data_IF_307270351335
#
_entry.id   IF_307270351335
#
_cell.length_a   1.000
_cell.length_b   1.000
_cell.length_c   1.000
_cell.angle_alpha   90.00
_cell.angle_beta   90.00
_cell.angle_gamma   90.00
#
_symmetry.space_group_name_H-M   'P 1'
#
loop_
_entity.id
_entity.type
_entity.pdbx_description
1 polymer ?
#
# COMPACT_ATOMS: atom_id res chain seq x y z
N UNK A 1 -38.12 4.54 36.94
CA UNK A 1 -37.65 5.65 37.46
C UNK A 1 -38.12 6.94 36.65
N UNK A 2 -39.15 7.68 37.26
CA UNK A 2 -39.78 9.06 36.88
C UNK A 2 -38.99 10.38 36.59
N UNK A 3 -38.51 10.44 36.00
CA UNK A 3 -37.57 12.16 36.13
C UNK A 3 -38.10 13.39 35.68
N UNK A 4 -38.98 14.01 36.46
CA UNK A 4 -39.73 15.07 35.74
C UNK A 4 -38.45 15.99 35.37
N UNK A 5 -38.87 16.92 34.11
CA UNK A 5 -38.07 18.51 34.35
C UNK A 5 -39.08 19.56 34.04
N UNK A 6 -38.94 19.96 35.19
CA UNK A 6 -39.43 21.69 35.15
C UNK A 6 -38.89 22.56 34.48
N UNK A 7 -39.50 23.56 33.62
CA UNK A 7 -40.00 24.86 33.17
C UNK A 7 -39.61 25.62 33.96
N UNK A 8 -38.65 26.17 34.35
CA UNK A 8 -38.34 28.35 34.20
C UNK A 8 -38.13 28.73 33.15
N UNK A 9 -38.73 29.67 32.74
CA UNK A 9 -38.36 30.41 31.82
C UNK A 9 -37.90 31.82 32.77
N UNK A 10 -36.72 31.85 31.96
CA UNK A 10 -35.80 33.31 32.67
C UNK A 10 -35.38 34.85 31.47
N UNK A 11 -36.27 35.21 30.81
CA UNK A 11 -35.66 36.63 29.66
C UNK A 11 -34.89 37.22 30.75
N UNK A 12 -33.68 37.30 30.06
CA UNK A 12 -32.95 38.35 30.32
C UNK A 12 -32.18 38.56 29.40
N UNK A 13 -32.18 40.01 28.76
CA UNK A 13 -32.32 41.53 27.81
C UNK A 13 -30.48 41.34 27.05
N UNK A 14 -30.56 41.26 26.08
CA UNK A 14 -29.22 41.39 25.36
C UNK A 14 -28.76 43.36 25.84
N UNK A 15 -27.99 43.09 26.30
CA UNK A 15 -26.93 44.33 25.60
C UNK A 15 -25.45 44.47 25.67
N UNK A 16 -24.81 44.96 24.48
CA UNK A 16 -23.89 44.15 24.03
C UNK A 16 -22.48 45.08 24.34
N UNK A 17 -21.15 44.44 24.09
CA UNK A 17 -20.32 44.85 24.28
C UNK A 17 -18.43 44.84 24.18
N UNK A 18 -17.46 44.51 23.38
CA UNK A 18 -16.35 44.97 23.27
C UNK A 18 -15.40 43.23 23.87
N UNK A 19 -14.70 42.83 22.66
CA UNK A 19 -13.21 42.51 22.25
C UNK A 19 -12.72 41.78 22.74
N UNK A 20 -12.13 40.69 21.46
CA UNK A 20 -11.12 40.10 21.02
C UNK A 20 -10.57 39.45 19.62
N UNK A 21 -9.52 38.96 19.15
CA UNK A 21 -9.38 39.89 17.66
C UNK A 21 -9.85 38.83 16.64
N UNK A 22 -9.63 39.19 15.49
CA UNK A 22 -9.08 38.81 14.01
C UNK A 22 -9.15 37.14 13.76
N UNK A 23 -9.77 36.89 13.59
CA UNK A 23 -9.46 35.55 12.01
C UNK A 23 -9.82 36.71 10.86
N UNK A 24 -9.10 36.16 10.08
CA UNK A 24 -9.02 36.75 8.36
C UNK A 24 -9.68 35.80 7.49
N UNK A 25 -10.56 35.37 7.72
CA UNK A 25 -11.62 34.74 7.02
C UNK A 25 -11.81 35.42 5.57
N UNK A 26 -11.22 34.88 4.47
CA UNK A 26 -11.61 35.03 3.14
C UNK A 26 -12.75 35.61 2.81
N UNK A 27 -13.57 36.67 3.09
CA UNK A 27 -14.91 37.20 2.62
C UNK A 27 -15.14 37.38 1.92
N UNK A 28 -16.01 36.52 0.88
CA UNK A 28 -17.33 36.83 0.00
C UNK A 28 -18.19 37.44 0.35
N UNK A 29 -17.94 38.38 0.62
CA UNK A 29 -18.97 39.58 0.99
C UNK A 29 -20.62 39.23 0.11
N UNK A 30 -20.89 38.27 0.77
CA UNK A 30 -22.29 37.93 0.27
C UNK A 30 -22.95 38.28 1.11
N UNK A 31 -24.20 39.42 0.80
CA UNK A 31 -24.86 40.46 1.96
C UNK A 31 -25.72 38.80 1.46
N UNK A 32 -26.13 38.52 3.41
CA UNK A 32 -27.57 37.67 3.11
C UNK A 32 -28.66 38.48 3.09
N UNK A 33 -29.58 38.20 1.96
CA UNK A 33 -30.98 38.48 1.23
C UNK A 33 -31.66 37.35 2.05
N UNK A 34 -32.96 37.86 2.63
CA UNK A 34 -33.75 36.94 2.74
C UNK A 34 -34.95 36.92 1.36
N UNK A 35 -35.03 35.52 1.22
CA UNK A 35 -35.69 35.68 0.09
C UNK A 35 -37.48 35.25 0.04
N UNK A 36 -37.81 34.64 1.40
CA UNK A 36 -38.83 34.58 1.95
C UNK A 36 -38.81 34.09 3.58
N UNK A 37 -40.08 34.05 3.81
CA UNK A 37 -40.13 33.51 5.39
C UNK A 37 -41.62 33.10 5.79
N UNK A 38 -40.92 31.78 6.41
CA UNK A 38 -42.27 30.95 6.99
C UNK A 38 -42.40 30.20 8.23
N UNK A 39 -43.42 30.91 8.47
CA UNK A 39 -43.13 31.31 10.03
C UNK A 39 -41.53 32.08 10.92
N UNK A 40 -41.26 30.98 11.71
CA UNK A 40 -40.19 31.67 12.02
C UNK A 40 -38.58 31.51 11.44
N UNK A 41 -38.41 30.53 10.29
CA UNK A 41 -37.25 30.33 9.55
C UNK A 41 -37.55 31.20 8.40
N UNK A 42 -35.97 31.75 7.49
CA UNK A 42 -36.07 32.17 6.87
C UNK A 42 -35.24 31.53 5.95
N UNK A 43 -35.62 31.88 4.58
CA UNK A 43 -35.20 30.87 3.87
C UNK A 43 -34.10 32.32 2.92
N UNK A 44 -32.72 32.21 2.37
CA UNK A 44 -31.80 33.29 1.91
C UNK A 44 -31.13 33.06 0.87
N UNK A 45 -30.51 33.73 0.39
CA UNK A 45 -29.52 33.46 -0.53
C UNK A 45 -28.92 32.11 -0.73
N UNK A 46 -28.30 32.34 0.72
CA UNK A 46 -27.34 30.82 0.64
C UNK A 46 -27.96 29.73 0.93
N UNK A 47 -29.35 30.06 1.12
CA UNK A 47 -29.55 28.82 1.38
C UNK A 47 -29.90 27.91 0.16
N UNK A 48 -30.41 29.13 -1.35
CA UNK A 48 -30.89 28.48 -2.28
C UNK A 48 -29.51 28.27 -2.91
N UNK A 49 -28.58 28.52 -2.89
CA UNK A 49 -27.14 28.97 -3.15
C UNK A 49 -26.98 27.34 -2.70
N UNK A 50 -26.90 26.52 -1.77
CA UNK A 50 -26.80 25.07 -0.82
C UNK A 50 -27.46 24.20 -1.64
N UNK A 51 -28.70 24.72 -2.02
CA UNK A 51 -29.18 24.12 -2.46
C UNK A 51 -29.24 23.66 -4.39
N UNK A 52 -28.77 24.45 -4.72
CA UNK A 52 -28.35 24.61 -6.03
C UNK A 52 -26.96 23.81 -6.31
N UNK A 53 -26.32 23.46 -5.63
CA UNK A 53 -25.16 22.72 -5.17
C UNK A 53 -25.19 21.22 -5.04
N UNK A 54 -26.53 21.37 -4.06
CA UNK A 54 -26.79 19.45 -4.55
C UNK A 54 -27.34 19.13 -5.91
N UNK A 55 -27.95 20.22 -7.12
CA UNK A 55 -28.18 19.54 -7.99
C UNK A 55 -27.27 19.15 -9.28
N UNK A 56 -27.33 18.15 -9.65
CA UNK A 56 -26.29 17.20 -10.31
C UNK A 56 -26.06 18.53 -11.85
N UNK A 57 -24.45 18.89 -12.48
CA UNK A 57 -24.34 19.86 -12.82
C UNK A 57 -25.16 20.35 -14.46
N UNK A 58 -25.69 19.24 -14.83
CA UNK A 58 -26.38 18.80 -15.83
C UNK A 58 -28.17 19.42 -16.41
N UNK A 59 -28.54 19.28 -14.71
CA UNK A 59 -29.61 20.14 -14.26
C UNK A 59 -30.16 21.34 -13.67
N UNK A 60 -28.71 21.65 -13.28
CA UNK A 60 -28.91 22.89 -12.53
C UNK A 60 -28.91 24.24 -13.60
N UNK A 61 -28.47 24.61 -14.86
CA UNK A 61 -28.69 25.53 -15.31
C UNK A 61 -29.39 26.21 -15.45
N UNK A 62 -30.77 25.38 -15.63
CA UNK A 62 -31.96 25.85 -15.49
C UNK A 62 -32.40 26.61 -14.46
N UNK A 63 -32.11 26.47 -13.65
CA UNK A 63 -32.04 27.14 -11.77
C UNK A 63 -31.26 27.87 -11.78
N UNK A 64 -30.65 28.42 -12.25
CA UNK A 64 -29.49 29.62 -12.51
C UNK A 64 -30.25 30.71 -12.51
N UNK A 65 -31.03 30.42 -13.59
CA UNK A 65 -31.55 31.97 -13.81
C UNK A 65 -32.59 32.60 -13.02
N UNK A 66 -33.16 34.01 -12.62
CA UNK A 66 -34.54 34.29 -11.90
C UNK A 66 -35.07 33.50 -12.17
N UNK A 67 -35.87 33.07 -12.85
CA UNK A 67 -36.99 32.45 -13.44
C UNK A 67 -36.82 31.07 -12.73
N UNK A 68 -35.71 30.73 -12.86
CA UNK A 68 -35.71 28.92 -12.28
C UNK A 68 -35.48 28.99 -10.99
N UNK A 69 -34.81 29.83 -10.03
CA UNK A 69 -34.40 30.51 -8.76
C UNK A 69 -35.83 30.61 -7.80
N UNK A 70 -36.61 31.31 -8.39
CA UNK A 70 -37.88 31.41 -8.04
C UNK A 70 -38.69 30.23 -7.86
N UNK A 71 -38.40 29.80 -8.99
CA UNK A 71 -39.25 28.09 -9.02
C UNK A 71 -38.42 27.44 -7.74
N UNK A 72 -36.99 27.42 -7.61
CA UNK A 72 -36.60 26.74 -6.44
C UNK A 72 -36.87 27.04 -5.31
N UNK A 73 -36.75 28.29 -4.95
CA UNK A 73 -37.84 29.24 -3.94
C UNK A 73 -38.81 29.04 -3.72
N UNK A 74 -40.21 28.77 -4.64
CA UNK A 74 -41.45 28.34 -4.12
C UNK A 74 -41.08 26.58 -3.15
N UNK A 75 -40.47 25.63 -4.10
CA UNK A 75 -40.33 24.45 -3.80
C UNK A 75 -39.38 24.43 -2.23
N UNK A 76 -38.65 25.07 -1.95
CA UNK A 76 -38.13 25.34 -0.59
C UNK A 76 -38.92 25.76 0.36
N UNK A 77 -40.05 26.92 0.27
CA UNK A 77 -41.19 27.63 0.53
C UNK A 77 -42.09 26.14 1.54
N UNK A 78 -42.46 24.94 0.20
CA UNK A 78 -43.56 24.19 0.24
C UNK A 78 -42.72 23.27 1.02
N UNK A 79 -41.43 22.38 0.71
CA UNK A 79 -40.53 21.63 1.70
C UNK A 79 -40.92 21.99 2.98
N UNK A 80 -40.37 23.36 3.64
CA UNK A 80 -40.62 24.03 5.00
C UNK A 80 -42.37 23.71 5.68
N UNK A 81 -42.85 24.51 4.78
CA UNK A 81 -44.30 23.76 5.15
C UNK A 81 -44.87 23.09 5.51
N UNK A 82 -44.22 21.69 4.99
CA UNK A 82 -44.80 20.38 4.88
C UNK A 82 -43.68 19.98 6.11
N UNK A 83 -42.61 19.95 6.29
CA UNK A 83 -42.07 19.51 7.95
C UNK A 83 -42.51 20.06 8.82
N UNK A 84 -42.55 21.45 9.13
CA UNK A 84 -43.48 21.94 10.16
C UNK A 84 -44.82 21.30 10.56
N UNK A 85 -45.61 21.10 9.37
CA UNK A 85 -46.80 20.28 9.80
C UNK A 85 -46.65 18.75 10.32
N UNK A 86 -45.49 18.38 10.07
CA UNK A 86 -44.98 17.14 10.21
C UNK A 86 -44.73 16.88 11.64
N UNK A 87 -44.03 18.12 12.17
CA UNK A 87 -43.23 18.12 13.16
C UNK A 87 -44.96 17.95 14.26
N UNK A 88 -45.65 18.96 14.05
CA UNK A 88 -46.53 19.62 14.78
C UNK A 88 -47.99 18.32 14.86
N UNK A 89 -47.95 17.62 14.03
CA UNK A 89 -48.02 15.90 13.97
C UNK A 89 -47.13 15.10 14.84
N UNK A 90 -46.25 15.51 15.21
CA UNK A 90 -45.46 14.31 16.27
C UNK A 90 -44.73 13.28 14.90
N UNK A 91 -44.59 13.46 13.81
CA UNK A 91 -44.68 12.43 12.70
C UNK A 91 -43.10 12.01 13.26
N UNK A 92 -41.89 12.84 14.31
CA UNK A 92 -40.19 12.95 14.22
C UNK A 92 -40.51 11.37 15.48
N UNK A 93 -41.39 11.15 15.99
CA UNK A 93 -41.65 9.86 16.74
C UNK A 93 -42.00 8.51 16.00
N UNK A 94 -42.25 8.61 14.28
CA UNK A 94 -42.82 7.92 13.55
C UNK A 94 -41.18 7.09 13.60
N UNK A 95 -41.77 5.24 13.63
CA UNK A 95 -40.57 4.28 13.42
C UNK A 95 -40.12 4.24 12.10
N UNK A 96 -40.30 4.35 11.39
CA UNK A 96 -39.52 5.00 10.06
C UNK A 96 -38.14 6.06 10.29
N UNK A 97 -39.09 7.24 10.43
CA UNK A 97 -37.99 8.18 10.82
C UNK A 97 -36.79 8.11 11.56
N UNK A 98 -37.38 7.40 13.09
CA UNK A 98 -36.64 6.95 13.73
C UNK A 98 -35.82 5.99 13.62
N UNK A 99 -35.72 4.75 12.57
CA UNK A 99 -34.85 4.15 11.92
C UNK A 99 -34.14 4.50 10.85
N UNK A 100 -34.51 5.35 9.88
CA UNK A 100 -33.73 6.12 9.00
C UNK A 100 -32.33 7.11 10.38
N UNK A 101 -33.19 8.31 11.10
CA UNK A 101 -32.17 8.58 11.47
C UNK A 101 -30.97 7.83 12.33
N UNK A 102 -31.64 6.68 12.79
CA UNK A 102 -30.22 5.55 13.58
C UNK A 102 -29.47 4.61 12.69
N UNK A 103 -30.12 4.52 11.40
CA UNK A 103 -29.20 4.32 10.21
C UNK A 103 -28.23 5.33 10.00
N UNK A 104 -28.08 6.61 9.92
CA UNK A 104 -27.36 7.88 9.31
C UNK A 104 -26.74 7.93 10.60
N UNK A 105 -27.00 7.81 11.58
CA UNK A 105 -25.88 7.76 12.91
C UNK A 105 -25.18 6.71 13.30
N UNK A 106 -25.44 5.59 12.87
CA UNK A 106 -24.58 4.33 12.84
C UNK A 106 -23.35 4.54 11.49
N UNK A 107 -23.43 4.96 10.61
CA UNK A 107 -23.09 5.32 9.14
C UNK A 107 -21.83 6.19 9.48
N UNK A 108 -22.19 7.79 10.16
CA UNK A 108 -21.35 8.55 10.60
C UNK A 108 -20.66 7.82 11.45
N UNK A 109 -21.10 6.83 12.84
CA UNK A 109 -19.84 6.34 13.62
C UNK A 109 -18.91 5.71 13.05
N UNK A 110 -19.47 4.39 11.62
CA UNK A 110 -18.87 3.90 11.35
C UNK A 110 -17.70 4.59 10.20
N UNK A 111 -18.14 5.77 9.56
CA UNK A 111 -17.06 6.56 9.04
C UNK A 111 -15.94 6.98 10.09
N UNK A 112 -16.37 7.76 11.24
CA UNK A 112 -15.43 8.18 12.08
C UNK A 112 -14.50 6.89 12.68
N UNK A 113 -15.12 5.64 13.06
CA UNK A 113 -14.28 4.60 13.27
C UNK A 113 -13.25 4.05 12.16
N UNK A 114 -13.69 4.46 10.44
CA UNK A 114 -12.62 4.06 9.88
C UNK A 114 -11.20 5.31 9.52
N UNK A 115 -11.73 6.49 10.25
CA UNK A 115 -10.90 7.48 9.35
C UNK A 115 -9.97 7.67 11.17
N UNK A 116 -10.63 7.02 12.17
CA UNK A 116 -9.54 6.56 13.41
C UNK A 116 -8.35 5.89 13.30
N UNK A 117 -9.07 4.81 12.44
CA UNK A 117 -8.14 3.35 12.25
C UNK A 117 -7.10 4.20 11.10
N UNK A 118 -7.53 4.56 10.10
CA UNK A 118 -6.75 5.07 9.16
C UNK A 118 -5.39 5.97 9.66
N UNK A 119 -6.17 6.84 10.31
CA UNK A 119 -5.05 8.41 11.19
C UNK A 119 -3.91 7.07 11.80
N UNK A 120 -4.18 6.07 12.68
CA UNK A 120 -3.55 5.35 13.93
C UNK A 120 -2.59 4.27 12.71
N UNK A 121 -2.92 4.10 11.87
CA UNK A 121 -1.87 3.53 10.60
C UNK A 121 -1.19 4.00 10.16
N UNK A 122 -1.35 5.14 9.55
CA UNK A 122 -0.51 6.29 9.23
C UNK A 122 0.63 6.67 9.96
N UNK A 123 -0.14 6.89 11.30
CA UNK A 123 1.02 7.63 12.59
C UNK A 123 1.61 6.46 13.14
N UNK A 124 0.71 5.71 13.46
CA UNK A 124 1.90 4.56 14.34
C UNK A 124 2.47 3.43 13.97
N UNK A 125 2.09 3.24 12.44
CA UNK A 125 2.89 2.03 11.67
C UNK A 125 3.54 2.29 10.80
N UNK A 126 3.23 3.28 9.51
CA UNK A 126 4.30 3.81 8.57
C UNK A 126 5.03 4.93 9.08
N UNK A 127 4.71 5.82 9.86
CA UNK A 127 5.46 6.82 10.38
C UNK A 127 6.50 6.75 11.51
N UNK A 128 6.21 5.31 12.41
CA UNK A 128 6.50 4.86 13.43
C UNK A 128 8.16 4.07 12.84
N UNK A 129 7.99 3.30 11.75
CA UNK A 129 8.75 2.59 11.09
C UNK A 129 9.94 3.42 9.97
N UNK A 130 11.04 4.00 10.89
CA UNK A 130 12.49 4.11 9.71
C UNK A 130 13.28 3.35 9.65
N UNK A 131 13.46 3.48 8.31
CA UNK A 131 14.61 2.63 7.37
C UNK A 131 15.87 2.66 8.36
N UNK A 132 16.31 2.29 8.73
CA UNK A 132 18.10 2.33 9.22
C UNK A 132 19.08 2.37 8.11
N UNK A 133 19.97 3.33 7.72
CA UNK A 133 21.06 3.82 7.34
C UNK A 133 21.86 2.40 6.71
N UNK A 134 22.26 0.94 7.80
CA UNK A 134 22.68 0.21 7.55
C UNK A 134 21.85 -1.08 6.76
N UNK A 135 20.71 -0.88 7.02
CA UNK A 135 19.77 -1.51 6.05
C UNK A 135 19.77 -1.12 4.51
N UNK A 136 19.94 0.01 4.40
CA UNK A 136 19.82 1.26 3.32
C UNK A 136 21.15 0.32 2.51
N UNK A 137 22.23 0.59 3.26
CA UNK A 137 23.72 0.40 2.93
C UNK A 137 24.01 -1.49 2.29
N UNK A 138 23.40 -2.15 3.34
CA UNK A 138 23.50 -3.18 2.98
C UNK A 138 22.90 -4.00 1.76
N UNK A 139 21.49 -3.29 1.78
CA UNK A 139 20.41 -2.90 0.18
C UNK A 139 21.48 -2.85 -1.07
N UNK A 140 21.86 -1.95 -1.02
CA UNK A 140 22.98 -1.03 -1.93
C UNK A 140 24.20 -2.24 -2.42
N UNK A 141 24.96 -2.25 -1.17
CA UNK A 141 26.26 -3.43 -1.37
C UNK A 141 25.45 -4.61 -2.19
N UNK A 142 24.19 -5.27 -2.22
CA UNK A 142 23.81 -6.50 -2.72
C UNK A 142 23.10 -5.80 -3.92
N UNK A 143 22.97 -4.49 -4.37
CA UNK A 143 22.24 -4.53 -5.12
C UNK A 143 23.08 -3.10 -6.82
N UNK A 144 23.83 -3.07 -6.07
CA UNK A 144 25.50 -1.97 -6.95
C UNK A 144 25.38 -2.30 -8.34
N UNK A 145 25.50 -3.41 -8.63
CA UNK A 145 26.10 -3.63 -9.62
C UNK A 145 25.18 -5.21 -10.69
N UNK A 146 23.51 -4.84 -10.40
CA UNK A 146 22.61 -5.29 -11.30
C UNK A 146 21.48 -4.03 -11.10
N UNK A 147 20.57 -3.32 -10.34
CA UNK A 147 19.89 -2.45 -10.07
C UNK A 147 20.92 -0.95 -10.01
N UNK A 148 21.54 -1.01 -9.63
CA UNK A 148 22.13 0.73 -9.61
C UNK A 148 23.14 0.56 -10.58
N UNK A 149 23.83 -0.11 -11.02
CA UNK A 149 24.74 -0.04 -12.52
C UNK A 149 24.15 0.43 -13.81
N UNK A 150 24.92 1.81 -14.33
CA UNK A 150 24.33 2.24 -15.29
C UNK A 150 25.95 1.97 -15.96
N UNK A 151 25.84 1.95 -17.59
CA UNK A 151 26.57 1.74 -18.36
C UNK A 151 27.59 3.33 -18.71
N UNK A 152 28.48 3.17 -19.11
CA UNK A 152 29.26 4.79 -19.28
C UNK A 152 27.90 5.16 -20.27
N UNK A 153 28.14 6.69 -19.99
CA UNK A 153 27.35 7.93 -20.76
C UNK A 153 27.82 9.37 -20.67
N UNK A 154 27.69 9.57 -22.10
CA UNK A 154 28.60 10.89 -22.68
C UNK A 154 27.02 11.63 -23.27
N UNK A 155 27.33 13.53 -22.82
CA UNK A 155 26.16 13.98 -23.50
C UNK A 155 26.75 14.67 -24.54
N UNK A 156 26.31 14.67 -25.50
CA UNK A 156 26.66 15.29 -26.88
C UNK A 156 25.68 16.44 -27.69
N UNK A 157 26.12 16.65 -28.14
CA UNK A 157 25.87 17.74 -29.37
C UNK A 157 25.96 17.34 -30.91
N UNK A 158 25.44 17.81 -31.83
CA UNK A 158 25.12 17.72 -33.27
C UNK A 158 25.15 18.90 -34.22
N UNK A 159 26.11 19.19 -35.30
CA UNK A 159 25.63 19.70 -36.27
C UNK A 159 25.53 18.41 -37.38
N UNK A 160 24.79 18.83 -38.61
CA UNK A 160 24.47 17.73 -39.79
C UNK A 160 23.93 18.71 -40.51
N UNK A 161 24.89 18.34 -41.81
CA UNK A 161 24.66 19.12 -43.14
C UNK A 161 24.68 18.25 -44.62
N UNK A 162 24.10 18.76 -45.42
CA UNK A 162 24.91 17.57 -46.29
C UNK A 162 25.43 18.37 -47.66
N UNK A 163 26.15 19.59 -47.15
CA UNK A 163 27.16 20.29 -48.00
C UNK A 163 28.73 19.88 -47.08
N UNK A 164 28.91 19.34 -47.92
CA UNK A 164 30.91 19.01 -47.00
C UNK A 164 31.21 20.72 -46.33
N UNK A 165 31.35 21.22 -47.27
CA UNK A 165 31.58 22.85 -47.17
C UNK A 165 31.09 23.57 -45.58
N UNK A 166 30.19 23.11 -45.29
CA UNK A 166 29.17 23.88 -44.68
C UNK A 166 30.05 23.44 -42.74
N UNK A 167 30.30 21.95 -42.94
CA UNK A 167 30.73 21.17 -41.66
C UNK A 167 32.72 21.81 -41.77
N UNK A 168 32.92 21.83 -42.92
CA UNK A 168 34.23 22.76 -42.51
C UNK A 168 34.39 23.79 -42.05
N UNK A 169 33.56 24.44 -42.67
CA UNK A 169 33.04 25.94 -41.93
C UNK A 169 32.94 25.92 -40.55
N UNK A 170 32.05 25.21 -40.03
CA UNK A 170 31.42 25.14 -38.32
C UNK A 170 32.99 24.93 -38.05
N UNK A 171 33.38 23.61 -38.17
CA UNK A 171 34.42 23.04 -37.27
C UNK A 171 36.15 24.68 -37.57
N UNK A 172 36.05 25.22 -38.50
CA UNK A 172 36.98 26.54 -38.61
C UNK A 172 36.16 27.52 -37.65
N UNK A 173 34.95 27.45 -37.28
CA UNK A 173 34.11 28.43 -36.23
C UNK A 173 34.44 27.91 -35.09
N UNK A 174 34.40 26.86 -34.85
CA UNK A 174 34.62 26.36 -33.50
C UNK A 174 35.59 26.89 -32.76
N UNK A 175 36.85 25.85 -33.89
CA UNK A 175 38.62 26.08 -33.61
C UNK A 175 38.82 27.49 -33.39
N UNK A 176 38.30 28.79 -33.88
CA UNK A 176 38.40 30.11 -33.71
C UNK A 176 37.44 30.35 -32.75
N UNK A 177 36.95 29.49 -31.35
CA UNK A 177 36.43 29.97 -29.89
C UNK A 177 34.86 30.18 -30.22
N UNK A 178 34.10 30.24 -31.43
CA UNK A 178 32.55 29.81 -31.49
C UNK A 178 32.29 28.66 -30.69
N UNK A 179 30.79 29.32 -29.62
CA UNK A 179 30.42 27.89 -28.83
C UNK A 179 29.54 27.18 -29.88
N UNK A 180 30.13 25.17 -30.15
CA UNK A 180 29.09 24.79 -30.92
C UNK A 180 27.46 25.08 -30.79
N UNK A 181 27.15 25.31 -29.94
CA UNK A 181 25.23 25.38 -29.48
C UNK A 181 25.21 26.45 -30.56
N UNK A 182 25.80 27.80 -30.83
CA UNK A 182 25.65 28.92 -31.64
C UNK A 182 26.01 28.76 -32.64
N UNK A 183 26.63 27.75 -33.21
CA UNK A 183 27.15 27.13 -34.42
C UNK A 183 26.30 26.37 -35.35
N UNK A 184 25.46 25.42 -34.10
CA UNK A 184 24.33 24.73 -34.60
C UNK A 184 23.57 25.26 -34.96
N UNK A 185 22.88 26.76 -34.18
CA UNK A 185 22.19 27.20 -34.31
C UNK A 185 22.17 27.84 -35.79
N UNK A 186 23.31 28.04 -36.20
CA UNK A 186 23.63 28.83 -37.34
C UNK A 186 23.33 28.33 -38.36
N UNK A 187 24.40 27.13 -38.25
CA UNK A 187 24.58 26.14 -39.59
C UNK A 187 23.85 25.08 -39.78
N UNK A 188 23.57 23.93 -38.58
CA UNK A 188 22.98 22.63 -38.75
C UNK A 188 20.99 22.79 -39.16
N UNK A 189 21.36 22.26 -40.24
CA UNK A 189 20.29 21.71 -41.24
C UNK A 189 19.13 20.47 -40.60
N UNK A 190 19.75 20.37 -39.46
CA UNK A 190 19.13 19.27 -38.28
C UNK A 190 18.15 19.61 -37.69
N UNK A 191 16.94 20.19 -38.03
CA UNK A 191 15.56 20.52 -37.71
C UNK A 191 15.12 20.50 -36.56
N UNK A 192 15.24 19.00 -35.66
CA UNK A 192 14.52 18.76 -34.56
C UNK A 192 15.63 19.30 -33.53
N UNK A 193 16.95 19.38 -33.85
CA UNK A 193 18.15 19.79 -32.82
C UNK A 193 18.51 21.04 -33.07
N UNK A 194 18.70 21.53 -34.11
CA UNK A 194 19.38 22.97 -34.60
C UNK A 194 18.67 24.22 -33.74
N UNK A 195 17.58 24.21 -32.89
CA UNK A 195 16.69 25.40 -32.55
C UNK A 195 17.45 25.37 -30.85
N UNK A 196 17.75 24.27 -30.48
CA UNK A 196 18.62 23.78 -29.12
C UNK A 196 20.12 23.72 -28.95
N UNK A 197 20.44 24.03 -29.94
CA UNK A 197 22.59 24.22 -29.97
C UNK A 197 22.85 22.85 -30.34
N UNK A 198 21.88 21.92 -30.99
CA UNK A 198 22.19 20.41 -31.36
C UNK A 198 22.48 19.47 -30.29
N UNK A 199 21.68 20.09 -29.26
CA UNK A 199 21.58 18.75 -28.07
C UNK A 199 20.95 17.72 -28.56
N UNK A 200 21.83 16.29 -28.03
CA UNK A 200 21.05 15.10 -28.36
C UNK A 200 20.79 14.06 -26.44
N UNK A 201 21.73 15.08 -25.40
CA UNK A 201 20.97 14.92 -24.37
C UNK A 201 22.30 13.58 -23.87
N UNK A 202 22.08 12.64 -22.98
CA UNK A 202 23.06 11.48 -22.53
C UNK A 202 22.50 10.48 -23.03
N UNK A 203 23.30 10.10 -23.68
CA UNK A 203 23.41 8.75 -24.40
C UNK A 203 24.35 7.73 -23.27
N UNK A 204 23.88 6.53 -23.59
CA UNK A 204 24.05 5.41 -22.70
C UNK A 204 25.07 4.53 -23.93
N UNK A 205 25.98 4.11 -23.41
CA UNK A 205 27.35 2.93 -24.26
C UNK A 205 25.99 1.89 -24.68
N UNK A 206 26.48 1.65 -25.75
CA UNK A 206 25.71 0.80 -26.69
C UNK A 206 24.57 0.92 -27.06
N UNK A 207 23.52 1.86 -26.65
CA UNK A 207 22.35 2.65 -27.23
C UNK A 207 22.14 3.62 -28.40
N UNK A 208 21.53 2.86 -29.26
CA UNK A 208 21.32 4.02 -30.62
C UNK A 208 21.50 5.34 -30.26
N UNK A 209 21.61 6.12 -31.16
CA UNK A 209 21.89 7.46 -31.12
C UNK A 209 20.41 8.33 -30.99
N UNK A 210 20.51 9.19 -30.44
CA UNK A 210 19.00 9.71 -31.11
C UNK A 210 19.23 10.44 -32.17
N UNK A 211 18.36 10.26 -32.80
CA UNK A 211 18.02 10.37 -34.20
C UNK A 211 18.78 10.10 -35.63
N UNK A 212 20.34 9.53 -35.15
CA UNK A 212 20.90 8.83 -35.99
C UNK A 212 20.76 7.10 -36.07
N UNK A 213 20.54 6.44 -34.38
CA UNK A 213 19.80 5.50 -34.91
C UNK A 213 21.40 4.88 -34.49
N UNK A 214 21.54 3.11 -34.52
CA UNK A 214 22.59 2.65 -34.18
C UNK A 214 24.01 3.13 -35.21
N UNK A 215 25.16 3.54 -34.37
CA UNK A 215 26.07 3.95 -35.23
C UNK A 215 27.54 3.44 -34.63
N UNK A 216 27.98 2.32 -34.67
CA UNK A 216 28.98 2.22 -34.60
C UNK A 216 30.11 2.58 -34.14
N UNK A 217 30.68 3.00 -34.99
CA UNK A 217 31.92 4.04 -35.60
C UNK A 217 31.85 5.66 -34.98
N UNK A 218 30.47 6.24 -35.08
CA UNK A 218 29.98 7.68 -33.94
C UNK A 218 30.58 6.67 -32.42
N UNK A 219 29.58 5.87 -32.42
CA UNK A 219 29.26 5.69 -30.70
C UNK A 219 30.59 5.22 -30.38
N UNK A 220 31.58 4.83 -30.74
CA UNK A 220 32.73 4.34 -30.61
C UNK A 220 33.83 5.55 -30.05
N UNK A 221 33.25 6.27 -31.17
CA UNK A 221 34.49 7.94 -31.19
C UNK A 221 33.70 8.85 -29.87
N UNK A 222 32.81 8.13 -29.97
CA UNK A 222 31.82 9.71 -29.03
C UNK A 222 32.53 9.23 -27.25
N UNK A 223 32.78 8.00 -27.06
CA UNK A 223 33.23 7.08 -25.66
C UNK A 223 34.64 7.41 -26.07
N UNK A 224 35.18 7.25 -26.64
CA UNK A 224 36.86 7.69 -26.42
C UNK A 224 37.27 9.11 -26.32
N UNK A 225 36.03 10.07 -26.86
CA UNK A 225 36.14 11.24 -26.60
C UNK A 225 36.80 12.13 -25.36
N UNK A 226 37.23 12.98 -24.76
CA UNK A 226 37.17 13.77 -23.76
C UNK A 226 35.90 14.91 -24.17
N UNK A 227 35.44 15.58 -22.79
CA UNK A 227 34.38 15.94 -23.00
C UNK A 227 35.64 18.01 -23.61
N UNK A 228 34.35 18.17 -24.24
CA UNK A 228 34.78 19.90 -25.03
C UNK A 228 35.45 19.29 -26.02
N UNK A 229 35.82 18.13 -26.80
CA UNK A 229 36.53 17.66 -28.01
C UNK A 229 35.66 16.71 -29.20
N UNK A 230 35.62 17.83 -30.80
CA UNK A 230 35.10 17.41 -31.55
C UNK A 230 35.45 15.87 -32.11
N UNK A 231 34.14 15.03 -32.11
CA UNK A 231 34.19 13.68 -33.06
C UNK A 231 33.65 14.38 -34.59
N UNK A 232 33.79 13.94 -35.85
CA UNK A 232 33.46 13.38 -36.97
C UNK A 232 34.36 14.62 -38.30
N UNK A 233 34.01 14.95 -39.10
CA UNK A 233 32.93 14.27 -39.33
C UNK A 233 33.12 12.75 -39.71
N UNK A 234 31.47 12.87 -39.81
CA UNK A 234 30.95 10.78 -40.26
C UNK A 234 29.91 11.47 -41.51
N UNK A 235 29.65 10.43 -42.23
CA UNK A 235 28.87 10.14 -43.14
C UNK A 235 27.70 9.08 -42.92
N UNK A 236 26.80 9.85 -42.73
CA UNK A 236 25.35 9.29 -42.17
C UNK A 236 24.19 9.27 -43.49
N UNK A 237 23.38 8.49 -43.23
CA UNK A 237 22.05 8.12 -43.95
C UNK A 237 21.25 9.95 -44.33
N UNK A 238 21.59 10.68 -43.22
CA UNK A 238 20.75 12.37 -43.07
C UNK A 238 21.89 12.95 -43.36
N UNK A 239 23.10 12.62 -44.03
CA UNK A 239 24.15 13.45 -44.28
C UNK A 239 25.38 13.57 -43.58
N UNK A 240 26.18 14.54 -43.15
CA UNK A 240 27.08 15.07 -42.69
C UNK A 240 27.48 15.22 -41.08
N UNK A 241 27.72 14.06 -40.14
CA UNK A 241 27.64 14.77 -39.03
C UNK A 241 29.21 15.27 -38.38
N UNK A 242 28.61 16.14 -37.64
CA UNK A 242 29.84 16.97 -36.65
C UNK A 242 29.58 16.86 -35.70
N UNK A 243 30.00 16.12 -34.35
CA UNK A 243 29.54 15.88 -33.11
C UNK A 243 30.24 16.50 -31.91
N UNK A 244 30.02 17.08 -31.13
CA UNK A 244 30.86 17.84 -29.26
C UNK A 244 30.48 16.41 -28.69
N UNK A 245 31.49 16.03 -27.74
CA UNK A 245 31.12 15.96 -26.43
C UNK A 245 30.98 16.97 -25.30
N UNK A 246 29.93 16.72 -24.80
CA UNK A 246 29.66 17.97 -24.07
C UNK A 246 30.07 17.67 -22.76
N UNK A 247 29.85 16.46 -22.13
CA UNK A 247 30.47 16.48 -20.72
C UNK A 247 30.32 14.09 -20.81
N UNK A 248 31.28 13.84 -19.93
CA UNK A 248 30.94 12.51 -19.36
C UNK A 248 30.99 11.66 -18.52
N UNK A 249 30.27 10.35 -18.43
CA UNK A 249 29.98 9.72 -17.14
C UNK A 249 30.66 8.44 -16.92
N UNK A 250 31.53 8.23 -16.20
CA UNK A 250 32.39 6.77 -16.44
C UNK A 250 31.04 5.91 -15.96
N UNK A 251 31.51 4.52 -16.46
CA UNK A 251 30.67 3.56 -16.09
C UNK A 251 30.45 3.23 -14.64
N UNK A 252 29.51 2.17 -13.86
CA UNK A 252 29.59 2.52 -12.64
C UNK A 252 28.48 2.13 -11.90
N UNK A 253 28.52 2.11 -10.63
CA UNK A 253 27.37 2.15 -9.97
C UNK A 253 26.94 3.29 -9.51
N UNK A 254 25.50 4.25 -9.64
CA UNK A 254 25.04 5.25 -9.57
C UNK A 254 25.44 5.36 -7.54
N UNK A 255 25.68 6.48 -7.20
CA UNK A 255 25.89 7.04 -6.00
C UNK A 255 24.88 6.34 -4.85
N UNK A 256 25.05 5.99 -3.65
CA UNK A 256 23.97 5.95 -2.90
C UNK A 256 22.81 6.97 -2.56
N UNK A 257 23.93 8.18 -2.59
CA UNK A 257 22.91 9.37 -2.19
C UNK A 257 21.59 9.59 -3.41
N UNK A 258 21.77 9.15 -4.54
CA UNK A 258 21.01 9.41 -5.50
C UNK A 258 19.41 8.50 -5.82
N UNK A 259 20.47 6.85 -5.06
CA UNK A 259 19.62 6.28 -5.12
C UNK A 259 18.81 5.87 -3.65
N UNK A 260 19.08 6.63 -2.94
CA UNK A 260 18.83 6.40 -1.58
C UNK A 260 17.07 6.58 -1.16
N UNK A 261 16.66 7.61 -1.46
CA UNK A 261 15.16 7.09 -1.68
C UNK A 261 14.33 6.23 -2.41
N UNK A 262 14.94 5.70 -3.13
CA UNK A 262 14.66 4.69 -4.22
C UNK A 262 14.41 3.48 -3.36
N UNK A 263 15.63 3.50 -2.26
CA UNK A 263 15.80 2.05 -1.86
C UNK A 263 15.07 1.87 -0.29
N UNK A 264 15.06 3.28 0.35
CA UNK A 264 13.80 3.66 1.42
C UNK A 264 12.32 3.16 0.99
N UNK A 265 11.57 3.62 -0.49
CA UNK A 265 10.45 3.41 -0.86
C UNK A 265 10.44 1.36 -1.47
N UNK A 266 11.90 1.00 -1.38
CA UNK A 266 11.97 -0.51 -1.24
C UNK A 266 11.89 -1.31 -0.35
N UNK A 267 12.32 -0.61 0.72
CA UNK A 267 12.04 -1.09 1.91
C UNK A 267 11.53 -1.02 2.65
N UNK A 268 10.86 -0.01 2.67
CA UNK A 268 9.90 0.39 4.02
C UNK A 268 8.55 -0.40 4.22
N UNK A 269 8.08 -0.88 3.10
CA UNK A 269 6.50 -1.35 3.06
C UNK A 269 6.84 -2.70 3.51
N UNK A 270 8.13 -3.68 3.51
CA UNK A 270 8.65 -5.25 4.24
C UNK A 270 8.62 -4.88 5.43
N UNK A 271 9.64 -3.96 6.11
CA UNK A 271 9.36 -3.46 7.34
C UNK A 271 8.64 -2.69 8.10
N UNK A 272 7.54 -2.15 7.50
CA UNK A 272 6.38 -1.73 8.59
C UNK A 272 5.19 -2.90 8.06
N UNK A 273 5.28 -4.13 7.33
CA UNK A 273 4.53 -5.14 7.68
C UNK A 273 5.03 -6.22 8.86
N UNK A 274 6.43 -6.26 8.57
CA UNK A 274 7.25 -6.79 9.96
C UNK A 274 6.80 -6.39 11.11
N UNK A 275 6.78 -5.21 11.34
CA UNK A 275 6.41 -4.08 12.72
C UNK A 275 5.08 -4.27 13.15
N UNK A 276 3.84 -4.67 12.18
CA UNK A 276 2.46 -4.28 12.24
C UNK A 276 2.58 -5.96 12.72
N UNK A 277 3.08 -6.83 12.32
CA UNK A 277 2.32 -8.04 12.28
C UNK A 277 3.47 -9.22 13.76
N UNK A 278 4.54 -8.51 13.53
CA UNK A 278 5.56 -9.41 14.81
C UNK A 278 5.23 -8.43 16.19
N UNK A 279 5.17 -7.16 15.94
CA UNK A 279 5.14 -6.60 17.29
C UNK A 279 4.08 -5.76 17.32
N UNK A 280 3.21 -4.71 17.48
CA UNK A 280 2.03 -4.20 17.32
C UNK A 280 1.02 -4.75 17.50
N UNK A 281 0.57 -5.81 16.59
CA UNK A 281 -0.21 -6.60 16.88
C UNK A 281 -0.23 -7.36 17.92
N UNK A 282 0.46 -8.08 17.92
CA UNK A 282 0.92 -9.16 19.52
C UNK A 282 0.77 -8.07 21.01
N UNK A 283 1.15 -7.17 20.49
CA UNK A 283 1.21 -5.76 21.48
C UNK A 283 -0.07 -5.61 22.53
N UNK A 284 -0.84 -5.07 21.45
CA UNK A 284 -1.93 -4.51 21.36
C UNK A 284 -3.10 -5.76 21.80
N UNK A 285 -3.14 -6.92 21.83
CA UNK A 285 -3.72 -8.27 21.91
C UNK A 285 -3.52 -8.99 23.11
N UNK A 286 -1.80 -8.79 23.71
CA UNK A 286 -2.12 -8.74 24.81
C UNK A 286 -2.57 -7.22 26.13
N UNK A 287 -2.11 -5.83 25.58
CA UNK A 287 -2.42 -4.81 25.91
C UNK A 287 -4.12 -4.83 26.32
N UNK A 288 -5.07 -5.53 25.71
CA UNK A 288 -6.49 -5.23 25.18
C UNK A 288 -7.12 -6.57 26.18
N UNK A 289 -6.25 -7.60 26.27
CA UNK A 289 -6.69 -8.86 26.93
C UNK A 289 -7.30 -9.47 25.72
N UNK A 290 -7.18 -9.76 24.75
CA UNK A 290 -7.86 -10.66 23.67
C UNK A 290 -8.08 -12.20 23.80
N UNK A 291 -9.47 -12.03 24.32
CA UNK A 291 -9.97 -13.68 24.27
C UNK A 291 -10.60 -13.62 23.21
N UNK A 292 -10.80 -15.44 22.18
CA UNK A 292 -11.68 -15.81 21.48
C UNK A 292 -12.28 -16.69 22.05
N UNK A 293 -13.75 -16.77 21.40
CA UNK A 293 -14.66 -18.20 22.21
C UNK A 293 -13.55 -19.07 21.26
N UNK A 294 -13.20 -19.52 21.14
CA UNK A 294 -12.34 -21.33 20.27
C UNK A 294 -13.82 -21.99 19.65
N UNK A 295 -14.63 -22.53 21.36
CA UNK A 295 -15.19 -23.80 21.19
C UNK A 295 -16.36 -23.38 20.27
N UNK A 296 -16.52 -21.93 20.00
CA UNK A 296 -17.85 -21.05 18.99
C UNK A 296 -17.31 -21.69 17.31
N UNK A 297 -16.31 -22.34 17.22
CA UNK A 297 -16.12 -22.02 15.69
C UNK A 297 -15.47 -24.05 15.74
N UNK A 298 -16.13 -24.80 16.58
CA UNK A 298 -15.56 -26.17 16.60
C UNK A 298 -16.76 -26.44 16.00
N UNK A 299 -16.43 -27.75 15.19
CA UNK A 299 -17.25 -28.77 13.99
C UNK A 299 -18.65 -29.23 14.79
N UNK A 300 -19.89 -28.67 14.15
CA UNK A 300 -20.93 -28.66 14.65
C UNK A 300 -20.97 -30.52 15.60
N UNK A 301 -22.27 -30.50 16.24
CA UNK A 301 -22.40 -31.71 17.00
C UNK A 301 -22.96 -32.74 15.70
N UNK A 302 -23.32 -32.78 14.89
CA UNK A 302 -24.08 -33.34 13.90
C UNK A 302 -22.90 -33.77 12.81
N UNK A 303 -21.86 -33.24 13.09
CA UNK A 303 -20.65 -34.11 12.37
C UNK A 303 -20.23 -35.81 12.79
N UNK A 304 -20.03 -36.52 11.47
CA UNK A 304 -20.09 -37.79 12.04
C UNK A 304 -18.26 -38.42 12.12
N UNK A 305 -17.86 -39.08 13.19
CA UNK A 305 -16.66 -39.51 13.20
C UNK A 305 -15.75 -39.38 12.00
N UNK A 306 -15.83 -40.14 10.85
CA UNK A 306 -15.20 -40.06 10.05
C UNK A 306 -14.68 -38.90 9.68
N UNK A 307 -15.90 -37.67 9.31
CA UNK A 307 -15.59 -36.96 9.48
C UNK A 307 -14.90 -35.60 9.64
N UNK A 308 -14.86 -35.65 11.35
CA UNK A 308 -13.95 -34.95 11.92
C UNK A 308 -12.63 -35.47 12.39
N UNK A 309 -12.65 -36.95 12.04
CA UNK A 309 -11.16 -37.37 12.21
C UNK A 309 -10.60 -36.64 10.56
N UNK A 310 -11.46 -36.99 9.52
CA UNK A 310 -10.55 -36.37 7.99
C UNK A 310 -10.11 -34.72 8.38
N UNK A 311 -11.37 -34.11 9.01
CA UNK A 311 -10.97 -32.74 9.23
C UNK A 311 -9.32 -32.53 9.83
N UNK A 312 -9.74 -33.43 11.10
CA UNK A 312 -8.41 -33.13 11.65
C UNK A 312 -6.79 -32.94 11.54
N UNK A 313 -7.06 -34.30 10.54
CA UNK A 313 -5.63 -34.73 9.88
C UNK A 313 -5.21 -34.03 8.88
N UNK A 314 -6.43 -33.51 7.70
CA UNK A 314 -6.67 -32.34 6.92
C UNK A 314 -5.73 -31.08 7.33
N UNK A 315 -5.83 -30.35 8.94
CA UNK A 315 -5.63 -29.51 9.27
C UNK A 315 -3.88 -29.35 9.72
N UNK A 316 -3.61 -31.09 10.17
CA UNK A 316 -2.20 -30.69 10.97
C UNK A 316 -0.98 -30.13 10.51
N UNK A 317 -0.82 -30.27 8.67
CA UNK A 317 0.06 -29.16 8.58
C UNK A 317 -0.19 -28.07 8.35
N UNK A 318 -1.48 -27.45 8.18
CA UNK A 318 -2.31 -26.55 7.68
C UNK A 318 -2.20 -25.42 9.29
N UNK A 319 -2.67 -26.03 10.21
CA UNK A 319 -3.35 -25.55 11.48
C UNK A 319 -2.92 -26.59 12.32
N UNK A 320 -1.72 -26.95 12.51
CA UNK A 320 -1.45 -28.66 13.65
C UNK A 320 -2.62 -27.92 15.07
N UNK A 321 -2.12 -26.64 15.46
CA UNK A 321 -3.00 -26.45 17.38
C UNK A 321 -4.75 -26.45 16.55
N UNK A 322 -5.25 -26.49 15.60
CA UNK A 322 -6.39 -26.51 15.31
C UNK A 322 -6.82 -28.32 14.96
N UNK A 323 -5.76 -28.48 13.91
CA UNK A 323 -5.99 -30.45 14.05
C UNK A 323 -6.03 -31.24 15.61
N UNK A 324 -5.21 -30.81 16.90
CA UNK A 324 -5.40 -31.48 17.67
C UNK A 324 -6.59 -30.87 18.87
N UNK A 325 -6.82 -29.85 18.49
CA UNK A 325 -8.55 -29.30 19.03
C UNK A 325 -9.52 -30.31 18.17
N UNK A 326 -9.36 -30.81 17.38
CA UNK A 326 -10.37 -31.36 16.46
C UNK A 326 -10.49 -33.00 17.09
N UNK A 327 -9.12 -33.68 17.40
CA UNK A 327 -8.53 -34.76 17.69
C UNK A 327 -8.92 -34.78 19.17
N UNK A 328 -9.16 -33.83 20.22
CA UNK A 328 -9.28 -33.79 21.43
C UNK A 328 -11.09 -33.81 21.06
N UNK A 329 -11.78 -33.55 20.27
CA UNK A 329 -13.10 -33.02 19.86
C UNK A 329 -13.61 -34.40 19.68
N UNK A 330 -12.93 -35.45 18.62
CA UNK A 330 -13.27 -36.63 18.64
C UNK A 330 -12.90 -37.55 19.62
N UNK A 331 -12.11 -37.42 20.13
CA UNK A 331 -12.22 -38.26 21.26
C UNK A 331 -12.81 -37.88 22.61
N UNK A 332 -13.61 -36.88 22.95
CA UNK A 332 -14.18 -36.89 23.66
C UNK A 332 -15.83 -37.10 22.96
N UNK A 333 -16.03 -36.79 21.67
CA UNK A 333 -17.43 -37.16 21.36
C UNK A 333 -17.53 -38.50 20.92
N UNK A 334 -16.71 -39.45 20.89
CA UNK A 334 -16.33 -40.71 19.70
C UNK A 334 -15.37 -41.44 20.89
N UNK A 335 -15.45 -41.72 22.15
CA UNK A 335 -14.47 -42.18 22.89
C UNK A 335 -14.48 -44.34 22.20
N UNK A 336 -15.28 -44.67 21.96
CA UNK A 336 -15.42 -46.08 21.82
C UNK A 336 -15.05 -46.48 20.27
N UNK A 337 -15.15 -45.45 19.64
CA UNK A 337 -14.49 -45.35 18.14
C UNK A 337 -13.52 -45.97 18.17
N UNK A 338 -13.68 -47.05 17.02
CA UNK A 338 -12.58 -47.75 17.14
C UNK A 338 -10.97 -47.45 16.17
N UNK A 339 -10.94 -45.96 15.89
CA UNK A 339 -9.81 -44.97 15.59
C UNK A 339 -9.63 -44.10 16.66
N UNK A 340 -10.16 -44.12 17.86
CA UNK A 340 -9.98 -43.26 19.09
C UNK A 340 -8.33 -43.26 19.15
N UNK A 341 -8.02 -44.45 19.44
CA UNK A 341 -6.78 -44.67 19.90
C UNK A 341 -5.48 -43.90 19.04
N UNK A 342 -5.96 -43.89 17.28
CA UNK A 342 -5.16 -42.79 16.36
C UNK A 342 -5.55 -41.48 16.36
N UNK A 343 -6.50 -40.81 17.10
CA UNK A 343 -6.93 -39.50 17.22
C UNK A 343 -5.77 -39.31 18.56
N UNK A 344 -5.83 -39.76 19.41
CA UNK A 344 -4.87 -39.99 20.44
C UNK A 344 -3.36 -39.78 20.13
N UNK A 345 -2.98 -40.73 19.01
CA UNK A 345 -1.79 -41.16 18.17
C UNK A 345 -1.20 -39.56 17.88
N UNK A 346 -1.94 -39.15 17.22
CA UNK A 346 -2.25 -37.90 16.05
C UNK A 346 -1.85 -36.66 16.80
N UNK A 347 -2.47 -36.41 18.05
CA UNK A 347 -2.36 -35.42 18.80
C UNK A 347 -0.90 -35.35 19.36
N UNK A 348 0.05 -36.47 19.73
CA UNK A 348 1.41 -36.49 19.78
C UNK A 348 2.00 -35.76 18.83
N UNK A 349 2.01 -36.78 17.85
CA UNK A 349 2.36 -36.89 16.00
C UNK A 349 2.34 -35.27 15.96
N UNK A 350 1.22 -34.44 16.34
CA UNK A 350 0.66 -33.09 15.78
C UNK A 350 2.12 -32.40 16.34
N UNK A 351 2.11 -32.37 17.71
CA UNK A 351 3.20 -31.74 18.65
C UNK A 351 4.60 -31.93 18.82
N UNK A 352 4.86 -33.16 18.13
CA UNK A 352 6.43 -33.54 17.89
C UNK A 352 6.42 -32.92 16.27
N UNK A 353 6.20 -33.31 15.57
CA UNK A 353 6.23 -33.46 14.08
C UNK A 353 6.06 -31.75 13.28
N UNK A 354 5.04 -31.23 13.79
CA UNK A 354 4.70 -30.15 13.41
C UNK A 354 4.73 -28.83 14.55
N UNK A 355 4.41 -28.72 15.45
CA UNK A 355 5.09 -27.80 16.77
C UNK A 355 6.42 -28.02 16.99
N UNK A 356 7.06 -29.27 16.77
CA UNK A 356 8.01 -29.00 17.56
C UNK A 356 8.58 -28.96 19.46
N UNK A 357 7.19 -29.15 19.99
CA UNK A 357 7.01 -28.64 21.47
C UNK A 357 6.87 -30.47 21.79
N UNK A 358 8.28 -31.02 22.18
CA UNK A 358 8.46 -32.66 22.52
C UNK A 358 7.86 -32.47 24.03
N UNK A 359 7.60 -31.44 24.97
CA UNK A 359 7.07 -31.93 25.99
C UNK A 359 5.75 -31.91 26.20
N UNK A 360 5.18 -31.44 25.03
CA UNK A 360 3.49 -31.77 25.17
C UNK A 360 3.48 -32.82 23.91
N UNK A 361 3.93 -33.02 22.83
CA UNK A 361 4.02 -34.56 22.63
C UNK A 361 4.39 -35.51 24.04
N UNK A 362 5.47 -35.35 24.39
CA UNK A 362 5.72 -36.32 25.12
C UNK A 362 4.19 -36.62 26.25
N UNK A 363 4.07 -35.29 26.92
CA UNK A 363 2.50 -36.07 27.65
C UNK A 363 1.50 -36.28 26.69
N UNK A 364 0.97 -36.27 25.61
CA UNK A 364 0.37 -36.77 25.00
C UNK A 364 0.51 -38.21 24.30
N UNK A 365 1.89 -39.04 23.96
CA UNK A 365 1.99 -39.96 23.65
C UNK A 365 1.79 -41.15 25.17
N UNK A 366 2.34 -40.60 26.40
CA UNK A 366 2.06 -41.28 27.61
C UNK A 366 0.62 -41.50 27.70
N UNK A 367 -0.36 -39.94 27.50
CA UNK A 367 -1.79 -40.32 27.56
C UNK A 367 -2.33 -41.28 26.80
N UNK A 368 -1.79 -41.56 25.51
CA UNK A 368 -2.28 -42.46 24.44
C UNK A 368 -1.75 -43.92 24.97
N UNK A 369 -0.85 -43.87 25.72
CA UNK A 369 -0.20 -45.45 26.03
C UNK A 369 -0.89 -45.89 27.33
N UNK A 370 -1.04 -45.15 28.05
CA UNK A 370 -2.53 -45.31 29.41
C UNK A 370 -3.78 -45.52 29.25
N UNK A 371 -4.27 -45.10 27.82
CA UNK A 371 -5.36 -44.95 27.92
C UNK A 371 -5.90 -45.78 26.67
N UNK A 372 -4.73 -46.28 26.01
CA UNK A 372 -5.08 -47.55 25.03
C UNK A 372 -3.70 -48.44 24.26
N UNK A 373 -3.21 -48.76 26.01
CA UNK A 373 -2.27 -50.18 25.79
C UNK A 373 -2.00 -51.41 24.81
N UNK A 374 -3.29 -51.68 24.88
CA UNK A 374 -3.08 -53.11 23.56
C UNK A 374 -3.49 -52.27 22.17
N UNK A 375 -3.22 -51.13 22.14
CA UNK A 375 -3.40 -50.25 20.56
C UNK A 375 -2.29 -50.67 18.84
N UNK A 376 -2.41 -51.50 18.42
CA UNK A 376 -1.32 -51.47 17.28
C UNK A 376 -0.70 -50.05 17.16
N UNK A 377 -0.64 -48.75 17.58
CA UNK A 377 0.00 -47.64 17.46
C UNK A 377 0.58 -47.40 18.81
N UNK A 378 0.21 -48.18 20.28
CA UNK A 378 1.42 -48.24 21.58
C UNK A 378 2.91 -48.50 21.23
N UNK A 379 3.36 -49.07 20.47
CA UNK A 379 4.95 -49.53 20.18
C UNK A 379 5.19 -48.42 19.70
N UNK A 380 4.62 -47.98 18.49
CA UNK A 380 5.21 -46.59 17.80
C UNK A 380 4.81 -45.55 18.68
N UNK A 381 4.23 -45.28 19.65
CA UNK A 381 3.87 -44.14 20.52
C UNK A 381 5.19 -43.99 21.09
N UNK A 382 5.63 -45.50 21.91
CA UNK A 382 6.75 -46.03 22.95
C UNK A 382 7.97 -45.08 22.09
N UNK A 383 8.23 -45.84 20.41
CA UNK A 383 9.23 -45.02 20.30
C UNK A 383 9.27 -43.85 19.81
N UNK A 384 8.13 -43.45 19.52
CA UNK A 384 8.10 -41.52 19.46
C UNK A 384 8.61 -40.88 21.12
N UNK A 385 8.31 -41.67 21.94
CA UNK A 385 8.82 -41.14 23.22
C UNK A 385 9.98 -40.93 23.42
N UNK A 386 10.74 -42.10 23.03
CA UNK A 386 12.48 -42.78 23.06
C UNK A 386 13.20 -41.68 22.44
N UNK A 387 12.65 -41.33 21.36
CA UNK A 387 13.61 -40.87 20.25
C UNK A 387 13.44 -39.55 19.79
N UNK A 388 12.19 -38.87 19.94
CA UNK A 388 12.11 -37.53 19.90
C UNK A 388 12.85 -36.94 19.73
N UNK A 389 13.76 -36.42 20.76
CA UNK A 389 14.88 -35.98 20.87
C UNK A 389 16.33 -36.16 20.49
N UNK A 390 16.19 -37.42 19.59
CA UNK A 390 17.52 -37.60 18.63
C UNK A 390 17.89 -37.34 17.49
N UNK A 391 18.64 -36.87 17.32
CA UNK A 391 19.01 -36.33 16.15
C UNK A 391 19.28 -37.41 15.33
N UNK A 392 18.76 -37.76 13.90
CA UNK A 392 18.41 -38.37 12.98
C UNK A 392 19.72 -39.23 12.69
N UNK A 393 20.98 -38.46 12.28
CA UNK A 393 22.46 -38.65 12.56
C UNK A 393 22.50 -39.62 13.92
N UNK A 394 22.22 -40.27 14.52
CA UNK A 394 22.63 -40.79 15.63
C UNK A 394 21.35 -42.15 15.76
N UNK A 395 20.28 -42.40 14.68
CA UNK A 395 19.43 -43.37 14.80
C UNK A 395 19.82 -43.82 13.40
N UNK A 396 20.27 -43.73 12.57
CA UNK A 396 21.01 -44.29 12.00
C UNK A 396 22.62 -45.07 11.98
N UNK A 397 22.99 -46.22 11.95
CA UNK A 397 24.04 -47.11 12.57
C UNK A 397 25.22 -46.29 11.46
N UNK A 398 26.06 -45.89 11.11
CA UNK A 398 27.25 -45.75 10.38
C UNK A 398 27.22 -46.90 9.19
N UNK A 399 26.50 -46.81 8.67
CA UNK A 399 26.89 -48.00 7.11
C UNK A 399 28.82 -47.93 7.10
N UNK A 400 29.03 -48.45 7.23
CA UNK A 400 30.50 -49.18 7.37
C UNK A 400 30.68 -49.28 5.77
N UNK A 401 31.18 -48.43 5.24
CA UNK A 401 32.52 -48.50 4.09
C UNK A 401 32.79 -49.25 3.99
N UNK A 402 32.23 -50.53 3.88
CA UNK A 402 32.61 -52.03 3.28
C UNK A 402 33.38 -51.29 1.56
N UNK A 403 34.40 -50.66 1.66
CA UNK A 403 35.53 -51.14 -0.10
C UNK A 403 35.88 -52.54 -0.43
N UNK A 404 34.91 -52.97 -1.55
CA UNK A 404 35.71 -53.78 -2.46
C UNK A 404 36.77 -53.46 -3.48
N UNK A 405 37.83 -53.36 -3.80
CA UNK A 405 38.79 -53.33 -5.05
C UNK A 405 39.83 -52.33 -4.76
N UNK A 406 41.01 -52.71 -4.06
CA UNK A 406 42.27 -52.21 -5.12
C UNK A 406 43.26 -53.51 -5.53
#
# INVERSE_FOLDING_TARGET
MRILFCLSALAIAVTAGCGAPGVKTSGSDSTVVVLATVGDVQITNETLKRELELIPPYQRASFETPEGQRILLDHLVERELLLQAAEEAGLDSDSFVQAQVEIAMQHVEDTRVRALIQVFYEDQVINSVVVPDSAIQAYYDLHAMDIYYQGAQVHAAMILAADPAVIDAAMADIQAGQPFDSTAIELSEHAPTAGVGGDLGWITVDSPLPYLGLQEEISAALFAAAPGTLAGPFTTDLGIVLIQVIDSRPEGSRPIEEVRESIINTLKPAMVNSYFRDELIPSLREKYAVSINEDAFLPGPDVPADSLMMMAQNMMQSSPETAISYFRLFLERFPEDSTAYQASFLIGFTYSEYLHDSAAASAAFTEMIERFPDSELTDDAIWMLENMNTPIDSLIPALDQEQPGA
#
